data_IF_583200123827
#
_entry.id   IF_583200123827
#
_cell.length_a   1.000
_cell.length_b   1.000
_cell.length_c   1.000
_cell.angle_alpha   90.00
_cell.angle_beta   90.00
_cell.angle_gamma   90.00
#
_symmetry.space_group_name_H-M   'P 1'
#
loop_
_entity.id
_entity.type
_entity.pdbx_description
1 polymer ?
2 non-polymer ?
3 water ?
#
# COMPACT_ATOMS: atom_id res chain seq x y z
N UNK A 10 8.23 21.31 5.70
CA UNK A 10 7.51 20.06 5.43
C UNK A 10 7.99 18.91 6.31
N UNK A 11 7.06 18.20 6.95
CA UNK A 11 7.38 17.09 7.82
C UNK A 11 6.93 15.77 7.19
N UNK A 12 7.41 14.68 7.76
CA UNK A 12 7.04 13.35 7.31
C UNK A 12 5.78 12.90 8.03
N UNK A 13 5.12 11.90 7.46
CA UNK A 13 3.88 11.35 8.01
C UNK A 13 4.05 9.86 8.22
N UNK A 14 3.89 9.43 9.47
CA UNK A 14 3.76 8.01 9.75
C UNK A 14 2.40 7.52 9.25
N UNK A 15 2.41 6.63 8.27
CA UNK A 15 1.18 6.06 7.77
C UNK A 15 0.68 5.01 8.76
N UNK A 16 -0.63 4.85 8.80
CA UNK A 16 -1.28 3.84 9.63
C UNK A 16 -0.58 2.50 9.50
N UNK A 17 -0.03 1.97 10.59
CA UNK A 17 0.64 0.65 10.50
C UNK A 17 -0.30 -0.46 10.00
N UNK A 18 -1.60 -0.33 10.26
CA UNK A 18 -2.55 -1.25 9.65
C UNK A 18 -2.42 -1.30 8.14
N UNK A 19 -1.83 -0.27 7.55
CA UNK A 19 -1.55 -0.20 6.13
C UNK A 19 -0.03 -0.24 5.98
N UNK A 20 0.49 -1.37 5.49
CA UNK A 20 1.93 -1.56 5.37
C UNK A 20 2.25 -2.20 4.02
N UNK A 21 3.46 -1.96 3.54
CA UNK A 21 3.85 -2.34 2.19
C UNK A 21 4.61 -3.66 2.21
N UNK A 22 4.15 -4.62 1.40
CA UNK A 22 4.76 -5.95 1.33
C UNK A 22 5.69 -6.00 0.11
N UNK A 23 6.99 -6.09 0.37
CA UNK A 23 8.02 -6.15 -0.66
C UNK A 23 8.57 -7.57 -0.69
N UNK A 24 8.50 -8.22 -1.86
CA UNK A 24 9.09 -9.54 -2.05
C UNK A 24 10.47 -9.48 -2.68
N UNK A 25 10.65 -8.59 -3.65
CA UNK A 25 11.94 -8.45 -4.28
C UNK A 25 12.99 -7.87 -3.34
N UNK A 37 13.14 -15.29 -1.92
CA UNK A 37 13.18 -13.87 -2.23
C UNK A 37 13.00 -13.03 -0.96
N UNK A 38 12.36 -13.61 0.05
CA UNK A 38 12.12 -12.92 1.30
C UNK A 38 10.98 -11.92 1.22
N UNK A 39 9.76 -12.41 1.43
CA UNK A 39 8.59 -11.50 1.45
C UNK A 39 8.40 -10.78 2.78
N UNK A 40 8.86 -9.52 2.87
CA UNK A 40 8.79 -8.81 4.14
C UNK A 40 7.91 -7.57 4.01
N UNK A 41 7.27 -7.18 5.12
CA UNK A 41 6.40 -6.02 5.14
C UNK A 41 7.11 -4.90 5.90
N UNK A 42 6.84 -3.66 5.47
CA UNK A 42 7.47 -2.48 6.04
C UNK A 42 6.45 -1.38 6.29
N UNK A 43 6.62 -0.62 7.38
CA UNK A 43 5.82 0.60 7.56
C UNK A 43 6.04 1.57 6.41
N UNK A 44 5.08 2.49 6.27
CA UNK A 44 5.08 3.47 5.19
C UNK A 44 5.20 4.86 5.80
N UNK A 45 6.06 5.68 5.22
CA UNK A 45 6.21 7.08 5.63
C UNK A 45 6.06 7.94 4.38
N UNK A 46 5.64 9.18 4.59
CA UNK A 46 5.25 10.06 3.50
C UNK A 46 6.09 11.33 3.47
N UNK A 47 6.62 11.67 2.30
CA UNK A 47 7.18 12.97 2.00
C UNK A 47 6.27 13.67 1.00
N UNK A 48 6.02 14.95 1.21
CA UNK A 48 5.11 15.71 0.35
C UNK A 48 5.83 16.85 -0.35
N UNK A 52 -5.14 12.45 -3.02
CA UNK A 52 -4.84 11.03 -2.89
C UNK A 52 -6.00 10.29 -2.24
N UNK A 53 -6.15 9.01 -2.59
CA UNK A 53 -7.18 8.17 -1.99
C UNK A 53 -6.75 6.72 -2.10
N UNK A 54 -7.51 5.85 -1.45
CA UNK A 54 -7.22 4.43 -1.40
C UNK A 54 -8.55 3.69 -1.51
N UNK A 55 -8.61 2.69 -2.39
CA UNK A 55 -9.84 1.97 -2.67
C UNK A 55 -9.60 0.47 -2.70
N UNK A 56 -10.12 -0.24 -1.71
CA UNK A 56 -10.21 -1.70 -1.75
C UNK A 56 -11.23 -2.11 -2.80
N UNK A 57 -10.85 -3.04 -3.66
CA UNK A 57 -11.71 -3.47 -4.77
C UNK A 57 -11.85 -4.98 -4.75
N UNK A 58 -13.07 -5.46 -4.51
CA UNK A 58 -13.36 -6.89 -4.55
C UNK A 58 -14.48 -7.13 -5.56
N UNK A 59 -14.62 -8.38 -6.00
CA UNK A 59 -15.68 -8.71 -6.95
C UNK A 59 -17.05 -8.59 -6.29
N UNK A 60 -17.39 -9.57 -5.44
CA UNK A 60 -18.59 -9.50 -4.61
C UNK A 60 -19.87 -9.43 -5.44
N UNK A 61 -20.03 -8.33 -6.19
CA UNK A 61 -21.27 -8.09 -6.91
C UNK A 61 -21.57 -9.22 -7.88
N UNK A 62 -22.46 -10.14 -7.50
CA UNK A 62 -22.63 -11.38 -8.23
C UNK A 62 -23.39 -11.20 -9.53
N UNK A 63 -24.72 -11.08 -9.48
CA UNK A 63 -25.55 -11.06 -10.68
C UNK A 63 -25.49 -12.40 -11.40
N UNK A 64 -26.32 -12.55 -12.44
CA UNK A 64 -26.51 -13.85 -13.09
C UNK A 64 -25.59 -14.09 -14.27
N UNK A 65 -25.10 -13.04 -14.93
CA UNK A 65 -24.25 -13.19 -16.10
C UNK A 65 -22.84 -12.68 -15.91
N UNK A 66 -22.67 -11.55 -15.22
CA UNK A 66 -21.35 -10.97 -15.01
C UNK A 66 -21.26 -10.46 -13.57
N UNK A 67 -20.03 -10.38 -13.09
CA UNK A 67 -19.73 -9.94 -11.74
C UNK A 67 -19.14 -8.54 -11.80
N UNK A 68 -19.74 -7.60 -11.07
CA UNK A 68 -19.27 -6.23 -11.04
C UNK A 68 -18.23 -6.09 -9.92
N UNK A 69 -17.82 -4.85 -9.63
CA UNK A 69 -16.77 -4.59 -8.66
C UNK A 69 -17.26 -3.70 -7.53
N UNK A 70 -17.02 -4.16 -6.31
CA UNK A 70 -17.31 -3.43 -5.09
C UNK A 70 -16.06 -2.65 -4.67
N UNK A 71 -16.19 -1.32 -4.60
CA UNK A 71 -15.13 -0.45 -4.15
C UNK A 71 -15.42 0.03 -2.73
N UNK A 72 -14.36 0.22 -1.95
CA UNK A 72 -14.46 0.53 -0.54
C UNK A 72 -13.27 1.41 -0.15
N UNK A 73 -13.48 2.72 -0.05
CA UNK A 73 -12.40 3.57 0.46
C UNK A 73 -12.06 3.23 1.90
N UNK A 74 -10.76 3.17 2.18
CA UNK A 74 -10.24 2.90 3.52
C UNK A 74 -9.70 4.20 4.10
N UNK A 75 -9.95 4.42 5.38
CA UNK A 75 -9.44 5.61 6.05
C UNK A 75 -7.92 5.51 6.19
N UNK A 76 -7.21 6.46 5.59
CA UNK A 76 -5.76 6.53 5.66
C UNK A 76 -5.40 7.52 6.77
N UNK A 77 -5.07 7.00 7.95
CA UNK A 77 -4.78 7.84 9.11
C UNK A 77 -3.27 7.98 9.25
N UNK A 78 -2.76 9.16 8.91
CA UNK A 78 -1.36 9.49 9.08
C UNK A 78 -1.22 10.36 10.34
N UNK A 79 -0.08 10.22 11.01
CA UNK A 79 0.25 11.06 12.15
C UNK A 79 1.58 11.76 11.86
N UNK A 80 1.67 13.02 12.24
CA UNK A 80 2.91 13.76 12.07
C UNK A 80 3.98 13.18 12.99
N UNK A 81 5.18 13.01 12.45
CA UNK A 81 6.27 12.40 13.21
C UNK A 81 6.91 13.43 14.12
N UNK A 82 7.11 13.06 15.38
CA UNK A 82 7.75 13.95 16.34
C UNK A 82 9.26 13.90 16.14
N UNK A 83 9.92 12.94 16.77
CA UNK A 83 11.37 12.82 16.67
C UNK A 83 11.75 11.68 15.73
N UNK A 84 12.94 11.78 15.14
CA UNK A 84 13.43 10.76 14.23
C UNK A 84 13.84 9.49 14.95
N UNK A 85 14.02 9.55 16.27
CA UNK A 85 14.25 8.33 17.04
C UNK A 85 13.03 7.42 17.01
N UNK A 86 11.85 7.96 16.69
CA UNK A 86 10.65 7.14 16.60
C UNK A 86 10.64 6.24 15.38
N UNK A 87 11.41 6.59 14.34
CA UNK A 87 11.40 5.79 13.13
C UNK A 87 11.85 4.38 13.41
N UNK A 88 11.28 3.38 12.75
CA UNK A 88 11.77 2.02 12.87
C UNK A 88 13.02 1.79 12.02
N UNK A 89 13.73 0.72 12.36
CA UNK A 89 14.98 0.40 11.66
C UNK A 89 14.76 -0.04 10.23
N UNK A 90 13.53 -0.38 9.86
CA UNK A 90 13.19 -0.78 8.51
C UNK A 90 11.83 -0.20 8.16
N UNK A 91 11.76 0.51 7.03
CA UNK A 91 10.51 1.08 6.55
C UNK A 91 10.76 1.60 5.14
N UNK A 92 9.68 2.06 4.51
CA UNK A 92 9.76 2.63 3.17
C UNK A 92 9.23 4.05 3.22
N UNK A 93 9.69 4.88 2.30
CA UNK A 93 9.26 6.27 2.20
C UNK A 93 8.73 6.49 0.78
N UNK A 94 7.60 7.17 0.69
CA UNK A 94 6.95 7.44 -0.59
C UNK A 94 6.82 8.95 -0.76
N UNK A 95 7.06 9.44 -1.98
CA UNK A 95 7.07 10.87 -2.25
C UNK A 95 5.95 11.20 -3.22
N UNK A 96 5.18 12.24 -2.89
CA UNK A 96 4.19 12.82 -3.79
C UNK A 96 4.64 14.23 -4.08
N UNK A 97 5.01 14.50 -5.33
CA UNK A 97 5.57 15.79 -5.74
C UNK A 97 6.80 16.12 -4.90
N UNK B 10 -8.05 8.80 -14.88
CA UNK B 10 -7.66 9.13 -16.26
C UNK B 10 -6.36 8.42 -16.66
N UNK B 11 -5.94 7.50 -15.81
CA UNK B 11 -4.68 6.80 -16.01
C UNK B 11 -4.72 5.57 -15.12
N UNK B 12 -4.47 4.39 -15.72
CA UNK B 12 -4.59 3.10 -15.04
C UNK B 12 -3.42 2.19 -15.42
N UNK B 13 -2.84 1.52 -14.42
CA UNK B 13 -1.73 0.60 -14.67
C UNK B 13 -1.50 -0.29 -13.44
N UNK B 14 -1.02 -1.52 -13.68
CA UNK B 14 -0.85 -2.53 -12.65
C UNK B 14 0.58 -2.55 -12.17
N UNK B 15 0.77 -2.44 -10.86
CA UNK B 15 2.10 -2.47 -10.27
C UNK B 15 2.58 -3.90 -10.21
N UNK B 16 3.87 -4.10 -10.49
CA UNK B 16 4.42 -5.45 -10.56
C UNK B 16 4.12 -6.20 -9.27
N UNK B 17 3.72 -7.48 -9.36
CA UNK B 17 3.37 -8.23 -8.14
C UNK B 17 4.42 -8.26 -7.05
N UNK B 18 5.66 -7.87 -7.36
CA UNK B 18 6.69 -7.85 -6.33
C UNK B 18 6.35 -6.87 -5.22
N UNK B 19 5.52 -5.86 -5.51
CA UNK B 19 5.13 -4.85 -4.55
C UNK B 19 3.62 -4.95 -4.39
N UNK B 20 3.17 -5.33 -3.19
CA UNK B 20 1.75 -5.40 -2.86
C UNK B 20 1.54 -4.72 -1.52
N UNK B 21 0.30 -4.33 -1.27
CA UNK B 21 -0.09 -3.59 -0.07
C UNK B 21 -0.70 -4.55 0.95
N UNK B 22 -0.15 -4.53 2.16
CA UNK B 22 -0.73 -5.26 3.30
C UNK B 22 -1.70 -4.36 4.05
N UNK B 23 -2.93 -4.85 4.23
CA UNK B 23 -4.01 -4.05 4.79
C UNK B 23 -4.62 -4.78 5.99
N UNK B 24 -5.04 -4.00 6.99
CA UNK B 24 -5.77 -4.48 8.15
C UNK B 24 -6.78 -3.43 8.59
N UNK B 25 -7.90 -3.92 9.12
CA UNK B 25 -8.96 -3.08 9.65
C UNK B 25 -9.31 -3.57 11.05
N UNK B 26 -9.02 -2.75 12.06
CA UNK B 26 -9.42 -3.08 13.42
C UNK B 26 -10.94 -3.06 13.57
N UNK B 27 -11.61 -2.12 12.89
CA UNK B 27 -13.03 -1.91 13.13
C UNK B 27 -13.84 -3.18 12.87
N UNK B 28 -13.33 -4.09 12.05
CA UNK B 28 -14.03 -5.32 11.70
C UNK B 28 -13.30 -6.55 12.23
N UNK B 29 -12.92 -6.53 13.51
CA UNK B 29 -12.39 -7.71 14.18
C UNK B 29 -13.51 -8.38 14.96
N UNK B 30 -13.90 -7.77 16.09
CA UNK B 30 -15.10 -8.21 16.80
C UNK B 30 -16.36 -7.84 16.04
N UNK B 31 -16.24 -7.01 14.99
CA UNK B 31 -17.38 -6.58 14.21
C UNK B 31 -17.79 -7.57 13.14
N UNK B 32 -16.84 -7.96 12.28
CA UNK B 32 -17.09 -8.95 11.25
C UNK B 32 -16.91 -10.35 11.82
N UNK B 33 -17.93 -11.19 11.68
CA UNK B 33 -17.88 -12.57 12.16
C UNK B 33 -17.58 -12.61 13.66
N UNK B 36 -14.32 -11.57 10.17
CA UNK B 36 -13.01 -11.33 10.76
C UNK B 36 -11.97 -11.08 9.66
N UNK B 37 -12.04 -9.91 9.02
CA UNK B 37 -11.07 -9.59 7.97
C UNK B 37 -9.67 -9.60 8.55
N UNK B 38 -8.75 -10.23 7.85
CA UNK B 38 -7.39 -10.37 8.33
C UNK B 38 -6.44 -9.42 7.65
N UNK B 39 -5.16 -9.48 8.02
CA UNK B 39 -4.13 -8.76 7.26
C UNK B 39 -3.90 -9.49 5.93
N UNK B 40 -4.21 -8.81 4.83
CA UNK B 40 -3.98 -9.46 3.53
C UNK B 40 -3.16 -8.54 2.63
N UNK B 41 -2.48 -9.15 1.67
CA UNK B 41 -1.69 -8.44 0.68
C UNK B 41 -2.50 -8.37 -0.61
N UNK B 42 -2.49 -7.21 -1.23
CA UNK B 42 -3.29 -6.97 -2.44
C UNK B 42 -2.43 -6.29 -3.48
N UNK B 43 -2.59 -6.65 -4.74
CA UNK B 43 -1.92 -5.89 -5.81
C UNK B 43 -2.36 -4.44 -5.80
N UNK B 44 -1.61 -3.63 -6.56
CA UNK B 44 -1.76 -2.18 -6.57
C UNK B 44 -2.00 -1.71 -7.98
N UNK B 45 -3.02 -0.89 -8.16
CA UNK B 45 -3.33 -0.23 -9.43
C UNK B 45 -3.23 1.27 -9.20
N UNK B 46 -2.75 1.98 -10.19
CA UNK B 46 -2.37 3.39 -10.01
C UNK B 46 -3.27 4.31 -10.83
N UNK B 52 6.22 10.52 -8.82
CA UNK B 52 6.36 9.89 -7.53
C UNK B 52 7.69 9.15 -7.43
N UNK B 53 7.97 8.60 -6.25
CA UNK B 53 9.13 7.74 -6.05
C UNK B 53 8.94 7.00 -4.73
N UNK B 54 9.76 5.97 -4.53
CA UNK B 54 9.78 5.26 -3.27
C UNK B 54 11.21 4.86 -2.94
N UNK B 55 11.47 4.75 -1.65
CA UNK B 55 12.79 4.37 -1.16
C UNK B 55 12.63 3.49 0.08
N UNK B 56 13.41 2.41 0.10
CA UNK B 56 13.46 1.49 1.23
C UNK B 56 14.60 1.92 2.15
N UNK B 57 14.34 1.91 3.46
CA UNK B 57 15.22 2.57 4.41
C UNK B 57 15.67 1.64 5.54
N UNK B 58 16.81 2.01 6.14
CA UNK B 58 17.49 1.19 7.15
C UNK B 58 18.36 2.10 8.02
N UNK B 59 18.68 1.61 9.23
CA UNK B 59 19.50 2.34 10.19
C UNK B 59 20.96 1.97 10.00
N UNK B 60 21.84 2.97 9.96
CA UNK B 60 23.27 2.74 9.91
C UNK B 60 24.00 3.35 11.11
N UNK B 61 24.09 4.68 11.21
CA UNK B 61 24.93 5.33 12.21
C UNK B 61 24.11 6.05 13.27
N UNK B 62 24.79 6.41 14.35
CA UNK B 62 24.15 7.03 15.52
C UNK B 62 23.51 8.35 15.15
N UNK B 67 20.61 10.72 14.16
CA UNK B 67 20.39 9.31 13.89
C UNK B 67 20.29 9.16 12.37
N UNK B 68 21.06 8.25 11.81
CA UNK B 68 21.24 8.15 10.37
C UNK B 68 20.34 7.08 9.78
N UNK B 69 19.94 7.31 8.54
CA UNK B 69 19.07 6.39 7.82
C UNK B 69 19.54 6.27 6.39
N UNK B 70 20.12 5.13 6.06
CA UNK B 70 20.40 4.78 4.69
C UNK B 70 19.10 4.45 3.96
N UNK B 71 19.06 4.74 2.67
CA UNK B 71 17.93 4.31 1.87
C UNK B 71 18.42 4.02 0.45
N UNK B 72 17.76 3.05 -0.17
CA UNK B 72 18.03 2.72 -1.55
C UNK B 72 16.68 2.71 -2.30
N UNK B 73 16.66 3.20 -3.53
CA UNK B 73 15.37 3.22 -4.26
C UNK B 73 15.06 1.88 -4.91
N UNK B 74 13.79 1.49 -4.84
CA UNK B 74 13.29 0.29 -5.49
C UNK B 74 12.54 0.69 -6.75
N UNK B 75 12.95 0.14 -7.88
CA UNK B 75 12.32 0.45 -9.16
C UNK B 75 10.98 -0.27 -9.27
N UNK B 76 9.91 0.50 -9.46
CA UNK B 76 8.57 -0.05 -9.56
C UNK B 76 8.24 -0.19 -11.04
N UNK B 77 8.26 -1.40 -11.56
CA UNK B 77 7.83 -1.67 -12.92
C UNK B 77 6.31 -1.87 -12.93
N UNK B 78 5.65 -1.24 -13.89
CA UNK B 78 4.21 -1.35 -14.03
C UNK B 78 3.89 -1.87 -15.42
N UNK B 79 2.71 -2.44 -15.55
CA UNK B 79 2.20 -2.92 -16.82
C UNK B 79 0.91 -2.16 -17.12
N UNK B 80 0.90 -1.41 -18.21
CA UNK B 80 -0.29 -0.70 -18.62
C UNK B 80 -1.37 -1.70 -19.03
N UNK B 81 -2.58 -1.49 -18.55
CA UNK B 81 -3.67 -2.42 -18.82
C UNK B 81 -4.57 -1.87 -19.92
N UNK B 82 -5.30 -2.79 -20.56
CA UNK B 82 -6.23 -2.43 -21.62
C UNK B 82 -7.52 -3.23 -21.45
N UNK B 83 -7.37 -4.53 -21.19
CA UNK B 83 -8.51 -5.42 -21.02
C UNK B 83 -8.84 -5.57 -19.54
N UNK B 84 -10.13 -5.57 -19.23
CA UNK B 84 -10.57 -5.84 -17.86
C UNK B 84 -10.23 -7.27 -17.43
N UNK B 85 -9.88 -8.15 -18.37
CA UNK B 85 -9.51 -9.51 -17.98
C UNK B 85 -8.24 -9.52 -17.14
N UNK B 86 -7.39 -8.50 -17.31
CA UNK B 86 -6.17 -8.39 -16.51
C UNK B 86 -6.46 -8.06 -15.06
N UNK B 87 -7.65 -7.58 -14.74
CA UNK B 87 -7.95 -7.11 -13.40
C UNK B 87 -8.27 -8.32 -12.48
N UNK B 88 -7.51 -8.50 -11.41
CA UNK B 88 -7.81 -9.65 -10.52
C UNK B 88 -9.09 -9.41 -9.74
N UNK B 89 -9.48 -10.43 -8.97
CA UNK B 89 -10.71 -10.37 -8.22
C UNK B 89 -10.60 -9.52 -6.96
N UNK B 90 -9.40 -9.43 -6.38
CA UNK B 90 -9.15 -8.53 -5.25
C UNK B 90 -7.89 -7.73 -5.55
N UNK B 91 -8.00 -6.40 -5.49
CA UNK B 91 -6.85 -5.53 -5.67
C UNK B 91 -7.14 -4.21 -4.94
N UNK B 92 -6.21 -3.27 -5.05
CA UNK B 92 -6.34 -1.98 -4.38
C UNK B 92 -6.02 -0.87 -5.37
N UNK B 93 -6.89 0.13 -5.43
CA UNK B 93 -6.69 1.30 -6.28
C UNK B 93 -6.02 2.39 -5.47
N UNK B 94 -5.10 3.11 -6.11
CA UNK B 94 -4.39 4.22 -5.49
C UNK B 94 -4.36 5.36 -6.51
N UNK B 95 -4.94 6.50 -6.14
CA UNK B 95 -5.08 7.64 -7.02
C UNK B 95 -4.06 8.71 -6.66
N UNK B 96 -3.60 9.44 -7.68
CA UNK B 96 -2.65 10.53 -7.47
C UNK B 96 -3.26 11.86 -7.88
X LIG C 1 -1.07 7.12 -0.62
X LIG C 1 -1.30 5.72 -0.88
X LIG C 1 -0.60 4.82 0.11
X LIG C 1 0.52 5.11 0.53
X LIG C 1 -1.13 3.80 0.54
X LIG C 1 -2.25 5.53 -0.86
X LIG C 1 -0.96 5.50 -1.77
#
# INVERSE_FOLDING_TARGET
>A
MDPKISEMHPALRLVDPQIQLAVTRMENAVGRDQNNVGPKVYPIILRLGSPLSLNMARKTLNSLEDKAFQLTPIAVQMTKLATTEELPDEFVVVTVK
>B
MDPKISEMHPALRLVDPQIQLAVTRMENAVGRDQNNVGPKVYPIILRLGSPLSLNMARKTLNSLEDKAFQLTPIAVQMTKLATTEELPDEFVVVTVK
>C hetero
1 GLY N CA C O OXT HA2 HA3
#
